data_IF_608863953792
#
_entry.id   IF_608863953792
#
_cell.length_a   1.000
_cell.length_b   1.000
_cell.length_c   1.000
_cell.angle_alpha   90.00
_cell.angle_beta   90.00
_cell.angle_gamma   90.00
#
_symmetry.space_group_name_H-M   'P 1'
#
loop_
_entity.id
_entity.type
_entity.pdbx_description
1 polymer ?
#
# COMPACT_ATOMS: atom_id res chain seq x y z
N UNK A 1 -25.74 19.23 12.14
CA UNK A 1 -25.97 18.13 12.66
C UNK A 1 -24.54 17.48 13.31
N UNK A 2 -24.10 17.45 14.82
CA UNK A 2 -22.92 17.24 14.72
C UNK A 2 -22.53 16.30 14.30
N UNK A 3 -21.28 15.92 14.11
CA UNK A 3 -20.21 14.96 13.43
C UNK A 3 -20.43 13.73 14.72
N UNK A 4 -21.17 12.24 14.45
CA UNK A 4 -20.67 11.34 15.16
C UNK A 4 -20.05 10.69 15.10
N UNK A 5 -19.13 10.67 14.31
CA UNK A 5 -17.65 9.48 13.84
C UNK A 5 -18.29 8.86 13.54
N UNK A 6 -17.11 8.41 12.58
CA UNK A 6 -17.24 6.75 12.10
C UNK A 6 -17.11 5.33 12.95
N UNK A 7 -16.69 5.57 13.49
CA UNK A 7 -16.69 4.79 14.95
C UNK A 7 -18.26 4.05 15.55
N UNK A 8 -19.19 5.57 15.88
CA UNK A 8 -20.39 5.81 16.75
C UNK A 8 -21.62 5.42 15.80
N UNK A 9 -21.42 5.87 14.66
CA UNK A 9 -22.00 5.64 13.25
C UNK A 9 -22.43 4.57 13.08
N UNK A 10 -22.10 3.20 13.15
CA UNK A 10 -22.60 2.07 12.95
C UNK A 10 -23.25 1.24 13.82
N UNK A 11 -22.80 1.80 15.17
CA UNK A 11 -24.02 1.57 16.39
C UNK A 11 -24.61 1.76 16.57
N UNK A 12 -25.37 2.78 15.96
CA UNK A 12 -26.49 4.22 15.65
C UNK A 12 -27.32 3.50 14.98
N UNK A 13 -26.56 3.07 13.68
CA UNK A 13 -27.58 1.95 12.71
C UNK A 13 -27.83 0.96 12.97
N UNK A 14 -27.18 0.54 13.24
CA UNK A 14 -27.12 -1.23 13.99
C UNK A 14 -28.68 -1.14 14.89
N UNK A 15 -28.29 -0.01 15.83
CA UNK A 15 -29.47 0.37 17.08
C UNK A 15 -30.84 0.46 16.11
N UNK A 16 -30.97 1.78 15.17
CA UNK A 16 -32.05 1.72 14.45
C UNK A 16 -31.95 0.72 13.64
N UNK A 17 -31.70 -0.23 12.65
CA UNK A 17 -32.31 -1.23 11.94
C UNK A 17 -32.50 -2.59 13.14
N UNK A 18 -32.39 -2.51 14.20
CA UNK A 18 -32.61 -3.53 15.13
C UNK A 18 -34.23 -2.90 15.59
N UNK A 19 -33.95 -2.34 15.73
CA UNK A 19 -35.67 -1.49 16.06
C UNK A 19 -36.86 -1.37 14.97
N UNK A 20 -36.52 -1.01 13.61
CA UNK A 20 -37.18 -1.32 12.22
C UNK A 20 -37.59 -2.89 12.15
N UNK A 21 -36.45 -3.60 12.29
CA UNK A 21 -37.03 -5.44 12.33
C UNK A 21 -37.55 -5.59 13.16
N UNK A 22 -37.60 -5.25 14.31
CA UNK A 22 -38.74 -5.52 15.32
C UNK A 22 -39.64 -4.89 15.32
N UNK A 23 -40.10 -3.77 14.44
CA UNK A 23 -41.55 -3.44 14.56
C UNK A 23 -42.32 -3.38 13.01
N UNK A 24 -41.09 -3.94 11.90
CA UNK A 24 -41.79 -4.70 10.47
C UNK A 24 -41.80 -5.63 10.01
N UNK A 25 -40.60 -6.28 10.54
CA UNK A 25 -41.15 -7.95 10.50
C UNK A 25 -41.87 -8.95 11.16
N UNK A 26 -42.95 -7.76 12.28
CA UNK A 26 -43.76 -8.95 13.42
C UNK A 26 -44.86 -9.54 12.47
N UNK A 27 -45.22 -8.83 11.01
CA UNK A 27 -45.94 -10.11 10.54
C UNK A 27 -45.45 -11.63 9.81
N UNK A 28 -46.38 -12.39 9.79
CA UNK A 28 -45.75 -14.06 9.61
C UNK A 28 -45.45 -13.91 8.25
N UNK A 29 -45.43 -13.62 7.45
CA UNK A 29 -44.40 -12.76 5.98
C UNK A 29 -43.40 -11.66 6.22
N UNK A 30 -42.20 -12.45 5.99
CA UNK A 30 -41.45 -11.42 5.48
C UNK A 30 -41.24 -10.32 4.63
N UNK A 31 -42.16 -9.57 4.10
CA UNK A 31 -42.40 -8.70 2.61
C UNK A 31 -41.76 -7.68 2.57
N UNK A 32 -41.46 -7.00 3.94
CA UNK A 32 -39.99 -5.85 3.85
C UNK A 32 -39.12 -6.10 3.93
N UNK A 33 -38.45 -5.54 2.94
CA UNK A 33 -36.80 -5.03 3.26
C UNK A 33 -36.67 -3.59 3.44
N UNK A 34 -36.29 -3.68 4.62
CA UNK A 34 -35.93 -1.94 4.96
C UNK A 34 -34.46 -2.05 5.32
N UNK A 35 -34.17 -0.58 4.34
CA UNK A 35 -32.74 -0.18 4.07
C UNK A 35 -32.86 1.13 4.71
N UNK A 36 -31.60 1.52 4.77
CA UNK A 36 -31.10 2.55 6.13
C UNK A 36 -30.51 3.82 4.44
N UNK A 37 -31.06 4.18 4.51
CA UNK A 37 -30.62 5.58 3.34
C UNK A 37 -30.28 6.79 4.05
N UNK A 38 -29.48 7.89 3.61
CA UNK A 38 -29.00 9.33 3.69
C UNK A 38 -27.91 9.62 3.85
N UNK A 39 -27.15 10.52 3.62
CA UNK A 39 -25.77 10.88 3.09
C UNK A 39 -24.76 10.23 3.49
N UNK A 40 -24.93 10.31 4.91
CA UNK A 40 -24.11 9.89 6.15
C UNK A 40 -23.73 8.39 6.24
N UNK A 41 -25.20 7.72 5.79
CA UNK A 41 -24.79 6.04 5.52
C UNK A 41 -24.13 6.06 4.02
N UNK A 42 -25.05 6.47 3.05
CA UNK A 42 -23.73 6.49 1.65
C UNK A 42 -22.67 6.45 1.92
N UNK A 43 -21.81 7.33 2.90
CA UNK A 43 -20.66 8.00 3.10
C UNK A 43 -19.83 6.84 3.73
N UNK A 44 -20.56 6.40 4.64
CA UNK A 44 -20.04 5.62 5.71
C UNK A 44 -19.75 4.08 4.86
N UNK A 45 -20.46 3.68 4.17
CA UNK A 45 -20.52 2.37 3.42
C UNK A 45 -19.54 2.32 2.42
N UNK A 46 -19.65 3.29 1.76
CA UNK A 46 -18.51 4.17 0.80
C UNK A 46 -17.36 3.92 1.38
N UNK A 47 -16.78 4.22 2.74
CA UNK A 47 -15.63 4.48 3.47
C UNK A 47 -15.06 3.18 3.54
N UNK A 48 -16.31 2.04 4.37
CA UNK A 48 -16.04 0.96 4.60
C UNK A 48 -15.92 0.21 3.65
N UNK A 49 -16.40 0.28 2.41
CA UNK A 49 -16.05 -0.27 0.94
C UNK A 49 -14.44 -0.63 0.24
N UNK A 50 -14.40 1.12 0.56
CA UNK A 50 -12.70 1.66 0.27
C UNK A 50 -11.82 0.76 1.19
N UNK A 51 -12.14 0.76 2.65
CA UNK A 51 -11.33 0.38 3.41
C UNK A 51 -11.17 -1.59 3.49
N UNK A 52 -11.98 -1.80 2.80
CA UNK A 52 -12.13 -3.53 2.51
C UNK A 52 -11.79 -3.83 1.45
N UNK A 53 -11.62 -2.77 0.42
CA UNK A 53 -11.00 -2.93 -0.65
C UNK A 53 -9.26 -2.78 -0.94
N UNK A 54 -9.30 -2.16 0.18
CA UNK A 54 -7.48 -1.81 -0.03
C UNK A 54 -7.14 -2.57 0.71
N UNK A 55 -7.41 -3.42 1.79
CA UNK A 55 -7.27 -4.87 2.78
C UNK A 55 -7.06 -5.54 1.64
N UNK A 56 -8.00 -6.48 1.08
CA UNK A 56 -8.26 -7.08 -0.12
C UNK A 56 -6.89 -6.53 -1.24
N UNK A 57 -7.05 -5.71 -2.05
CA UNK A 57 -5.50 -5.37 -2.82
C UNK A 57 -4.82 -5.64 -2.51
N UNK A 58 -4.36 -5.13 -1.18
CA UNK A 58 -2.76 -4.99 -0.25
C UNK A 58 -2.97 -7.51 -0.02
N UNK A 59 -3.36 -7.60 0.40
CA UNK A 59 -3.37 -9.20 0.37
C UNK A 59 -3.26 -9.84 -0.93
N UNK A 60 -3.99 -9.56 -1.32
CA UNK A 60 -3.93 -10.06 -3.15
C UNK A 60 -2.68 -9.51 -3.73
N UNK A 61 -1.87 -8.28 -3.74
CA UNK A 61 -0.56 -7.89 -3.84
C UNK A 61 0.20 -8.65 -3.20
N UNK A 62 0.57 -9.17 -2.23
CA UNK A 62 1.40 -9.93 -1.26
C UNK A 62 1.32 -11.09 -1.70
N UNK A 63 0.55 -11.61 -2.06
CA UNK A 63 -0.16 -13.30 -1.99
C UNK A 63 0.90 -13.46 -3.62
N UNK A 64 0.61 -12.75 -4.45
CA UNK A 64 1.39 -12.50 -6.01
C UNK A 64 2.59 -12.43 -5.57
N UNK A 65 2.99 -10.88 -5.16
CA UNK A 65 4.36 -10.96 -5.02
C UNK A 65 5.22 -12.12 -4.51
N UNK A 66 4.64 -12.48 -3.10
CA UNK A 66 5.12 -13.68 -2.97
C UNK A 66 5.60 -14.78 -3.81
N UNK A 67 4.39 -15.40 -4.17
CA UNK A 67 4.61 -16.69 -5.42
C UNK A 67 5.68 -16.12 -6.62
N UNK A 68 5.68 -14.88 -6.63
CA UNK A 68 6.44 -14.38 -7.56
C UNK A 68 8.18 -14.87 -7.33
N UNK A 69 8.44 -14.22 -5.99
CA UNK A 69 9.52 -14.47 -5.49
C UNK A 69 9.80 -15.51 -5.29
N UNK A 70 9.04 -16.20 -4.69
CA UNK A 70 8.87 -18.02 -4.31
C UNK A 70 9.27 -18.53 -5.62
N UNK A 71 9.12 -18.36 -6.65
CA UNK A 71 9.27 -18.92 -8.07
C UNK A 71 10.80 -18.61 -8.53
N UNK A 72 10.62 -17.51 -8.28
CA UNK A 72 11.86 -16.57 -9.17
C UNK A 72 13.30 -16.91 -7.87
N UNK A 73 13.13 -17.14 -6.60
CA UNK A 73 14.55 -17.16 -5.26
C UNK A 73 14.21 -18.47 -4.67
N UNK A 74 13.26 -19.34 -4.78
CA UNK A 74 13.20 -20.42 -4.17
C UNK A 74 13.64 -20.28 -2.84
N UNK A 75 13.41 -18.90 -2.06
CA UNK A 75 14.04 -18.75 -1.12
C UNK A 75 12.81 -18.20 -0.27
N UNK A 76 12.46 -18.74 1.02
CA UNK A 76 11.42 -17.66 1.53
C UNK A 76 12.40 -16.58 2.81
N UNK A 77 13.80 -16.68 2.36
CA UNK A 77 14.50 -15.69 3.51
C UNK A 77 14.45 -14.51 2.88
N UNK A 78 15.07 -14.41 1.18
CA UNK A 78 14.83 -13.58 0.57
C UNK A 78 13.28 -13.06 0.23
N UNK A 79 12.52 -13.72 0.23
CA UNK A 79 11.22 -13.02 0.58
C UNK A 79 10.45 -12.35 1.37
N UNK A 80 11.00 -12.97 2.85
CA UNK A 80 10.39 -11.98 3.85
C UNK A 80 11.40 -10.70 3.77
N UNK A 81 12.84 -11.06 3.65
CA UNK A 81 13.39 -9.41 3.23
C UNK A 81 13.25 -8.91 2.24
N UNK A 82 12.54 -8.70 1.13
CA UNK A 82 11.37 -7.98 0.18
C UNK A 82 10.83 -7.35 0.51
N UNK A 83 9.55 -7.83 1.26
CA UNK A 83 8.47 -7.25 1.93
C UNK A 83 8.87 -6.15 2.93
N UNK A 84 9.95 -6.41 3.83
CA UNK A 84 9.84 -5.55 4.66
C UNK A 84 9.84 -4.01 4.50
N UNK A 85 10.88 -3.51 3.47
CA UNK A 85 11.14 -3.08 2.94
C UNK A 85 10.09 -2.18 2.20
N UNK A 86 9.41 -2.73 1.49
CA UNK A 86 7.92 -1.82 0.77
C UNK A 86 6.62 -1.90 1.79
N UNK A 87 6.88 -2.37 3.02
CA UNK A 87 5.62 -1.33 4.02
C UNK A 87 6.15 -0.26 4.66
N UNK A 88 6.90 -0.43 5.29
CA UNK A 88 7.83 0.67 5.92
C UNK A 88 7.43 2.11 4.91
N UNK A 89 7.03 2.82 3.37
CA UNK A 89 6.79 3.56 3.11
C UNK A 89 5.23 3.85 3.19
N UNK A 90 4.67 2.52 3.08
CA UNK A 90 3.17 2.79 3.26
C UNK A 90 2.87 2.78 4.54
N UNK A 91 3.76 2.71 5.97
CA UNK A 91 3.68 3.47 6.84
C UNK A 91 3.75 4.95 7.67
N UNK A 92 4.76 5.18 6.49
CA UNK A 92 5.14 6.48 6.50
C UNK A 92 4.13 7.78 5.73
N UNK A 93 3.81 7.05 5.13
CA UNK A 93 2.23 7.79 4.63
C UNK A 93 1.24 7.95 4.92
N UNK A 94 0.56 7.14 5.84
CA UNK A 94 -0.45 6.91 6.80
C UNK A 94 -0.14 7.46 7.55
N UNK A 95 1.09 7.56 8.56
CA UNK A 95 1.67 8.48 9.70
C UNK A 95 1.67 10.00 8.88
N UNK A 96 2.06 10.02 8.29
CA UNK A 96 2.16 11.57 7.40
C UNK A 96 0.50 11.97 7.07
N UNK A 97 -0.60 10.92 6.68
CA UNK A 97 -1.79 11.46 6.65
C UNK A 97 -2.42 11.73 7.87
N UNK A 98 -2.03 10.93 8.72
CA UNK A 98 -2.72 11.30 10.17
C UNK A 98 -2.66 12.89 11.00
N UNK A 99 -1.24 12.68 10.91
CA UNK A 99 -0.43 14.01 10.88
C UNK A 99 -1.09 15.23 10.21
N UNK A 100 -1.04 15.20 8.77
CA UNK A 100 -1.41 16.34 8.15
C UNK A 100 -3.16 16.15 7.98
N UNK A 101 -4.04 14.91 8.49
CA UNK A 101 -5.21 15.44 9.06
C UNK A 101 -5.64 15.47 7.89
N UNK A 102 -5.60 14.28 6.87
CA UNK A 102 -6.03 14.19 5.33
C UNK A 102 -6.67 12.57 5.64
N UNK A 103 -8.51 13.10 5.35
CA UNK A 103 -8.78 11.69 5.56
C UNK A 103 -8.97 10.26 4.22
N UNK A 104 -8.57 9.80 4.72
CA UNK A 104 -9.61 8.43 3.95
C UNK A 104 -10.55 8.63 2.52
N UNK A 105 -10.06 8.93 1.78
CA UNK A 105 -11.39 8.87 0.37
C UNK A 105 -11.08 8.11 -0.49
N UNK A 106 -11.79 7.71 -1.86
CA UNK A 106 -11.15 6.88 -2.55
C UNK A 106 -9.74 7.12 -3.23
N UNK A 107 -9.68 9.19 -4.01
CA UNK A 107 -8.81 9.62 -4.19
C UNK A 107 -7.24 9.18 -3.23
N UNK A 108 -7.28 9.06 -2.39
CA UNK A 108 -6.22 9.17 -1.34
C UNK A 108 -6.03 7.50 -1.35
N UNK A 109 -6.71 6.95 -0.78
CA UNK A 109 -6.31 5.34 -0.51
C UNK A 109 -5.81 4.46 -2.09
N UNK A 110 -6.27 4.82 -3.20
CA UNK A 110 -5.17 4.88 -4.39
C UNK A 110 -3.86 4.77 -4.00
N UNK A 111 -3.32 5.89 -3.34
CA UNK A 111 -1.65 6.58 -3.16
C UNK A 111 -1.43 5.13 -2.43
N UNK A 112 -1.52 4.16 -1.81
CA UNK A 112 -1.30 3.19 -0.93
C UNK A 112 -1.36 1.27 -2.33
N UNK A 113 -1.91 1.34 -3.66
CA UNK A 113 -2.44 0.26 -4.49
C UNK A 113 -1.23 0.54 -5.02
N UNK A 114 -1.24 2.05 -5.23
CA UNK A 114 -0.58 2.39 -6.87
C UNK A 114 1.12 2.59 -6.00
N UNK A 115 1.86 3.51 -5.29
CA UNK A 115 2.90 3.24 -4.56
C UNK A 115 3.40 2.13 -4.17
N UNK A 116 2.24 0.63 -3.68
CA UNK A 116 3.16 -0.22 -3.23
C UNK A 116 3.48 -1.34 -4.13
N UNK A 117 2.98 -1.31 -5.48
CA UNK A 117 2.37 -1.68 -7.04
C UNK A 117 4.27 -1.02 -7.40
N UNK A 118 4.38 0.33 -7.02
CA UNK A 118 5.51 0.53 -7.87
C UNK A 118 6.87 0.32 -6.74
N UNK A 119 6.81 0.29 -5.50
CA UNK A 119 7.82 -0.01 -4.72
C UNK A 119 8.27 -1.22 -4.77
N UNK A 120 7.25 -2.67 -5.07
CA UNK A 120 7.51 -3.65 -5.41
C UNK A 120 8.58 -4.22 -6.87
N UNK A 121 8.02 -3.09 -7.71
CA UNK A 121 8.51 -3.31 -9.08
C UNK A 121 10.20 -3.02 -9.18
N UNK A 122 10.45 -1.70 -7.99
CA UNK A 122 11.96 -1.30 -7.53
C UNK A 122 12.65 -2.41 -6.98
N UNK A 123 11.81 -3.11 -5.90
CA UNK A 123 12.50 -4.48 -5.03
C UNK A 123 12.58 -5.55 -5.78
N UNK A 124 11.77 -6.05 -7.02
CA UNK A 124 11.59 -7.38 -8.35
C UNK A 124 13.11 -6.75 -8.98
N UNK A 125 13.35 -5.70 -8.97
CA UNK A 125 14.15 -5.03 -10.42
C UNK A 125 15.64 -5.43 -9.53
N UNK A 126 15.80 -4.85 -8.55
CA UNK A 126 16.87 -4.97 -7.81
C UNK A 126 17.44 -6.69 -7.55
N UNK A 127 16.19 -7.09 -7.04
CA UNK A 127 16.67 -9.11 -6.65
C UNK A 127 16.63 -9.51 -7.97
N UNK A 128 16.12 -9.51 -9.10
CA UNK A 128 16.29 -10.30 -10.33
C UNK A 128 17.76 -9.69 -10.85
N UNK A 129 18.19 -8.98 -10.86
CA UNK A 129 19.53 -7.97 -10.97
C UNK A 129 20.84 -9.08 -10.62
N UNK A 130 20.45 -8.90 -8.63
CA UNK A 130 21.27 -9.53 -8.11
C UNK A 130 21.33 -11.16 -8.37
N UNK A 131 20.28 -11.27 -8.73
CA UNK A 131 19.57 -13.05 -8.98
C UNK A 131 21.11 -13.27 -10.40
N UNK A 132 21.36 -12.42 -11.06
CA UNK A 132 22.01 -12.61 -12.15
C UNK A 132 23.04 -12.26 -12.43
N UNK A 133 23.41 -11.42 -10.88
CA UNK A 133 25.42 -11.27 -11.06
C UNK A 133 25.92 -11.94 -9.66
N UNK A 134 24.98 -12.77 -9.20
CA UNK A 134 25.65 -13.74 -8.39
C UNK A 134 26.35 -14.90 -8.90
N UNK A 135 25.82 -15.38 -9.56
CA UNK A 135 27.26 -16.46 -10.55
C UNK A 135 28.93 -15.27 -10.97
N UNK A 136 28.36 -14.16 -11.80
CA UNK A 136 29.34 -13.31 -12.12
C UNK A 136 30.22 -13.03 -11.26
N UNK A 137 30.17 -12.86 -9.92
CA UNK A 137 30.73 -12.58 -8.68
C UNK A 137 30.97 -13.69 -7.66
N UNK A 138 31.41 -15.20 -8.06
CA UNK A 138 32.09 -15.99 -7.47
C UNK A 138 31.35 -16.55 -6.28
N UNK A 139 29.51 -15.71 -6.19
CA UNK A 139 28.83 -16.39 -5.10
C UNK A 139 29.29 -15.75 -3.99
N UNK A 140 30.16 -14.12 -4.14
CA UNK A 140 30.03 -13.46 -2.75
C UNK A 140 29.10 -12.57 -2.84
N UNK A 141 28.08 -12.48 -1.91
CA UNK A 141 27.27 -11.59 -1.31
C UNK A 141 27.41 -10.45 -1.70
N UNK A 142 28.40 -9.77 -0.58
CA UNK A 142 28.99 -8.98 -0.15
C UNK A 142 29.43 -7.93 -1.95
N UNK A 143 30.11 -8.45 -2.65
CA UNK A 143 30.35 -8.10 -4.09
C UNK A 143 29.52 -7.95 -4.88
N UNK A 144 28.67 -9.03 -4.90
CA UNK A 144 27.26 -8.85 -6.06
C UNK A 144 26.08 -7.80 -5.47
N UNK A 145 25.73 -7.41 -4.00
CA UNK A 145 24.87 -6.60 -3.82
C UNK A 145 25.27 -5.26 -4.34
N UNK A 146 27.48 -4.99 -3.62
CA UNK A 146 27.78 -3.90 -4.04
C UNK A 146 27.57 -3.55 -5.56
N UNK A 147 27.88 -4.71 -6.94
CA UNK A 147 27.97 -4.31 -8.00
C UNK A 147 26.86 -4.07 -8.54
N UNK A 148 25.61 -4.70 -7.68
CA UNK A 148 23.94 -4.58 -8.38
C UNK A 148 23.30 -3.58 -8.06
N UNK A 149 24.12 -2.56 -6.78
CA UNK A 149 23.68 -1.41 -6.69
C UNK A 149 24.18 -0.07 -7.63
N UNK A 150 25.46 -0.47 -8.07
CA UNK A 150 26.08 0.71 -8.97
C UNK A 150 25.48 0.25 -10.29
N UNK A 151 25.06 -0.75 -11.02
CA UNK A 151 24.29 -1.01 -11.83
C UNK A 151 22.75 -0.83 -12.36
N UNK A 152 22.35 -1.65 -10.82
CA UNK A 152 20.61 -1.14 -11.21
C UNK A 152 20.38 -0.01 -10.01
N UNK A 153 21.24 0.58 -8.98
CA UNK A 153 20.59 1.11 -8.52
C UNK A 153 20.10 2.52 -9.30
N UNK A 154 21.27 3.09 -9.89
CA UNK A 154 21.50 4.47 -11.20
C UNK A 154 19.78 4.29 -11.67
N UNK A 155 19.75 3.09 -12.76
CA UNK A 155 18.39 3.13 -13.67
C UNK A 155 17.13 3.32 -12.39
N UNK A 156 17.07 2.77 -11.15
CA UNK A 156 16.03 2.72 -10.10
C UNK A 156 15.70 4.32 -9.88
N UNK A 157 16.73 4.89 -9.60
CA UNK A 157 16.79 6.72 -8.89
C UNK A 157 16.32 7.39 -9.99
N UNK A 158 16.97 6.96 -11.54
CA UNK A 158 16.38 7.47 -12.55
C UNK A 158 14.75 7.75 -12.73
N UNK A 159 14.14 6.63 -13.05
CA UNK A 159 12.96 5.70 -13.07
C UNK A 159 12.01 6.45 -11.99
N UNK A 160 12.24 6.24 -10.76
CA UNK A 160 11.69 6.88 -9.81
C UNK A 160 11.55 8.65 -9.66
N UNK A 161 12.73 9.29 -10.23
CA UNK A 161 12.60 10.82 -10.32
C UNK A 161 11.55 10.94 -11.28
N UNK A 162 11.42 10.36 -12.35
CA UNK A 162 10.74 10.47 -13.44
C UNK A 162 9.41 10.20 -12.98
N UNK A 163 9.03 9.22 -12.16
CA UNK A 163 7.58 9.28 -11.31
C UNK A 163 7.24 10.30 -10.86
N UNK A 164 8.24 10.36 -9.43
CA UNK A 164 8.09 11.80 -8.93
C UNK A 164 7.79 12.68 -9.30
N UNK A 165 8.40 13.30 -10.80
CA UNK A 165 8.12 13.99 -11.56
C UNK A 165 6.68 14.24 -11.79
N UNK A 166 6.17 13.00 -12.42
CA UNK A 166 4.55 12.78 -12.76
C UNK A 166 3.43 12.96 -11.79
N UNK A 167 3.47 12.47 -10.83
CA UNK A 167 3.25 12.70 -9.81
C UNK A 167 2.89 14.05 -9.17
N UNK A 168 4.03 14.89 -8.99
CA UNK A 168 3.94 16.63 -8.14
C UNK A 168 3.29 17.20 -9.08
N UNK A 169 3.26 16.89 -10.43
CA UNK A 169 2.74 17.90 -11.31
C UNK A 169 0.62 17.92 -10.72
N UNK A 170 0.14 16.20 -10.20
CA UNK A 170 -0.85 16.23 -9.53
C UNK A 170 -1.14 17.58 -8.45
N UNK A 171 -0.10 17.87 -7.94
CA UNK A 171 -0.11 18.97 -6.83
C UNK A 171 -0.64 20.47 -7.18
N UNK A 172 -0.59 20.91 -8.40
CA UNK A 172 -1.11 21.96 -9.16
C UNK A 172 -2.90 21.48 -9.69
N UNK A 173 -3.58 20.91 -9.35
CA UNK A 173 -5.12 20.88 -9.41
C UNK A 173 -5.56 21.25 -8.53
N UNK A 174 -6.51 22.08 -8.84
CA UNK A 174 -7.76 22.66 -7.67
C UNK A 174 -8.61 21.37 -7.62
N UNK A 175 -8.28 20.23 -7.82
CA UNK A 175 -9.55 19.41 -7.04
C UNK A 175 -8.09 18.44 -5.99
N UNK A 176 -9.08 18.84 -4.58
CA UNK A 176 -7.98 18.35 -4.20
C UNK A 176 -7.64 17.06 -3.57
N UNK A 177 -8.97 16.15 -4.16
CA UNK A 177 -8.63 14.62 -4.19
C UNK A 177 -7.04 14.70 -4.85
N UNK A 178 -6.78 14.76 -6.13
CA UNK A 178 -5.64 14.79 -7.02
C UNK A 178 -4.65 15.49 -6.39
N UNK A 179 -4.80 17.08 -5.80
CA UNK A 179 -3.54 17.21 -5.11
C UNK A 179 -2.92 16.42 -3.87
N UNK A 180 -3.99 15.41 -3.26
CA UNK A 180 -3.51 14.95 -2.40
C UNK A 180 -3.04 13.26 -2.58
N UNK A 181 -3.48 12.82 -3.93
CA UNK A 181 -2.73 12.16 -4.80
C UNK A 181 -1.28 11.91 -5.21
N UNK A 182 -1.14 13.57 -5.32
CA UNK A 182 0.16 13.71 -5.94
C UNK A 182 1.10 13.72 -5.08
N UNK A 183 1.17 14.57 -3.82
CA UNK A 183 1.98 15.00 -3.05
C UNK A 183 2.05 13.90 -2.03
N UNK A 184 1.26 12.89 -1.93
CA UNK A 184 1.05 11.51 -0.90
C UNK A 184 2.24 10.76 -1.86
N UNK A 185 1.66 10.31 -3.53
CA UNK A 185 2.22 9.74 -3.59
C UNK A 185 3.49 9.64 -3.92
N UNK A 186 3.93 10.75 -4.41
CA UNK A 186 5.70 11.57 -4.68
C UNK A 186 6.23 10.84 -3.09
N UNK A 187 5.51 11.66 -2.09
CA UNK A 187 6.45 11.13 -0.97
C UNK A 187 6.54 9.70 -0.63
N UNK A 188 5.50 8.84 -0.65
CA UNK A 188 5.66 7.30 -1.04
C UNK A 188 6.53 6.87 -2.00
N UNK A 189 7.01 7.20 -2.51
CA UNK A 189 7.95 7.02 -3.85
C UNK A 189 9.56 7.37 -3.32
N UNK A 190 9.27 8.74 -3.23
CA UNK A 190 10.77 8.65 -2.73
C UNK A 190 11.25 8.16 -0.98
N UNK A 191 10.56 7.68 -0.60
CA UNK A 191 10.92 7.21 0.35
C UNK A 191 11.01 5.41 0.55
N UNK A 192 9.88 4.97 -0.51
CA UNK A 192 10.29 3.51 -1.07
C UNK A 192 11.80 3.43 -1.99
N UNK A 193 11.58 4.44 -2.51
CA UNK A 193 13.34 4.36 -3.27
C UNK A 193 14.43 4.05 -2.24
N UNK A 194 14.59 5.53 -1.16
CA UNK A 194 15.58 5.12 -0.27
C UNK A 194 15.30 4.37 0.60
N UNK A 195 14.24 3.56 1.07
CA UNK A 195 13.88 2.10 1.71
C UNK A 195 14.29 0.89 0.86
N UNK A 196 14.46 0.95 -0.08
CA UNK A 196 15.03 -0.20 -0.98
C UNK A 196 16.56 0.30 -1.52
N UNK A 197 16.77 1.35 -1.71
CA UNK A 197 18.19 1.28 -1.94
C UNK A 197 19.13 0.90 -0.81
N UNK A 198 18.97 1.00 0.35
CA UNK A 198 19.66 1.22 1.68
C UNK A 198 19.11 0.27 2.34
N UNK A 199 17.75 -0.09 3.12
CA UNK A 199 17.39 -1.38 4.00
C UNK A 199 17.37 -2.73 3.39
N UNK A 200 16.88 -2.59 1.95
CA UNK A 200 17.19 -4.11 1.01
C UNK A 200 18.72 -4.64 1.23
N UNK A 201 19.40 -3.60 0.73
CA UNK A 201 21.17 -4.51 0.56
C UNK A 201 21.33 -4.50 1.91
N UNK A 202 21.14 -4.19 3.28
CA UNK A 202 21.49 -4.04 4.78
C UNK A 202 20.90 -5.28 4.80
N UNK A 203 19.60 -5.90 4.92
CA UNK A 203 18.67 -6.75 4.76
C UNK A 203 19.76 -7.90 4.21
N UNK A 204 19.76 -8.46 2.86
CA UNK A 204 20.33 -9.28 2.29
C UNK A 204 21.78 -9.62 2.71
N UNK A 205 23.10 -8.27 2.78
CA UNK A 205 23.88 -8.57 3.47
C UNK A 205 24.02 -9.22 4.68
N UNK A 206 23.18 -8.61 5.49
CA UNK A 206 22.62 -9.32 6.71
C UNK A 206 22.36 -10.96 7.00
N UNK A 207 21.64 -11.11 5.99
CA UNK A 207 21.21 -12.66 5.66
C UNK A 207 22.21 -13.68 5.23
N UNK A 208 23.14 -13.05 4.48
CA UNK A 208 24.51 -13.45 3.59
C UNK A 208 25.31 -13.46 4.75
N UNK A 209 25.83 -13.14 5.77
CA UNK A 209 26.43 -13.18 7.08
C UNK A 209 26.18 -14.66 7.53
N UNK A 210 26.69 -15.41 6.48
CA UNK A 210 26.40 -17.20 7.86
C UNK A 210 27.84 -17.28 7.56
N UNK A 211 28.11 -17.08 9.65
CA UNK A 211 29.56 -17.95 10.15
C UNK A 211 29.58 -19.15 9.63
#
# INVERSE_FOLDING_TARGET
MADIGSYRLPLLLDSIQQKADSLFNTSEKRTHEIELTGTSVTFLEGSRSIINGLKESIFWAFLLISLCMLYLFRSARILISSLIPNIIPLIITAGVMGWAGVPLKPSTVLVFSVALGIAIDVTIRFLVNYKQELPNQNQDIKATVIQTIYSTGISIIYTSLVLIAGFIIFCFSDFGGTMALGWLTSLTLITATLTNLILLPAILLSIGKKK
#
